data_IF_885883275595
#
_entry.id   IF_885883275595
#
_cell.length_a   1.000
_cell.length_b   1.000
_cell.length_c   1.000
_cell.angle_alpha   90.00
_cell.angle_beta   90.00
_cell.angle_gamma   90.00
#
_symmetry.space_group_name_H-M   'P 1'
#
loop_
_entity.id
_entity.type
_entity.pdbx_description
1 polymer ?
#
# COMPACT_ATOMS: atom_id res chain seq x y z
N UNK A 1 67.81 -87.18 2.48
CA UNK A 1 66.81 -86.87 3.48
C UNK A 1 66.97 -85.95 4.13
N UNK A 2 67.80 -85.43 4.58
CA UNK A 2 67.69 -83.93 4.94
C UNK A 2 67.26 -82.62 3.80
N UNK A 3 67.85 -82.78 3.04
CA UNK A 3 67.52 -81.45 1.90
C UNK A 3 65.89 -81.87 1.11
N UNK A 4 65.72 -83.05 1.57
CA UNK A 4 63.66 -82.90 1.46
C UNK A 4 62.94 -82.50 2.55
N UNK A 5 63.34 -82.83 3.72
CA UNK A 5 62.91 -82.18 4.77
C UNK A 5 63.00 -80.09 5.11
N UNK A 6 64.28 -80.33 4.39
CA UNK A 6 64.85 -78.22 4.27
C UNK A 6 63.43 -78.00 3.08
N UNK A 7 63.22 -78.55 2.07
CA UNK A 7 62.65 -78.16 0.80
C UNK A 7 60.69 -78.08 1.63
N UNK A 8 60.47 -79.39 2.28
CA UNK A 8 59.33 -79.61 3.07
C UNK A 8 58.96 -78.25 4.18
N UNK A 9 59.98 -77.69 4.97
CA UNK A 9 59.91 -76.83 5.64
C UNK A 9 59.87 -75.32 4.98
N UNK A 10 60.23 -75.12 3.96
CA UNK A 10 60.21 -73.51 2.75
C UNK A 10 59.06 -74.34 2.25
N UNK A 11 58.54 -74.81 1.77
CA UNK A 11 57.18 -75.15 0.82
C UNK A 11 56.08 -74.76 2.09
N UNK A 12 56.08 -75.28 3.35
CA UNK A 12 55.17 -74.80 4.10
C UNK A 12 55.08 -73.53 4.50
N UNK A 13 56.59 -72.80 4.64
CA UNK A 13 56.25 -71.31 5.10
C UNK A 13 55.69 -70.57 3.96
N UNK A 14 56.17 -70.56 2.78
CA UNK A 14 55.87 -70.41 1.65
C UNK A 14 53.84 -70.24 1.41
N UNK A 15 53.60 -71.63 1.79
CA UNK A 15 51.83 -71.15 1.39
C UNK A 15 51.52 -71.17 3.02
N UNK A 16 52.09 -70.74 3.98
CA UNK A 16 51.94 -69.97 5.01
C UNK A 16 51.68 -68.54 4.88
N UNK A 17 52.90 -68.05 4.30
CA UNK A 17 53.10 -66.62 3.95
C UNK A 17 51.59 -66.37 2.86
N UNK A 18 51.59 -67.37 2.00
CA UNK A 18 50.35 -66.98 0.73
C UNK A 18 49.20 -66.76 1.41
N UNK A 19 48.67 -68.15 2.06
CA UNK A 19 47.41 -67.76 3.12
C UNK A 19 47.63 -66.36 3.91
N UNK A 20 48.33 -66.22 4.70
CA UNK A 20 48.40 -64.17 5.41
C UNK A 20 48.20 -63.11 4.31
N UNK A 21 49.01 -63.78 2.64
CA UNK A 21 48.71 -62.65 2.04
C UNK A 21 47.23 -62.69 1.40
N UNK A 22 46.66 -63.70 1.27
CA UNK A 22 45.70 -64.02 0.75
C UNK A 22 44.32 -63.33 1.67
N UNK A 23 44.66 -63.84 2.97
CA UNK A 23 43.56 -63.45 3.97
C UNK A 23 44.15 -61.23 3.78
N UNK A 24 44.81 -60.83 3.80
CA UNK A 24 45.18 -59.21 4.28
C UNK A 24 44.55 -58.98 3.04
N UNK A 25 44.85 -59.52 1.78
CA UNK A 25 44.05 -59.00 0.26
C UNK A 25 42.56 -59.00 0.45
N UNK A 26 41.98 -60.48 1.04
CA UNK A 26 40.54 -60.44 1.01
C UNK A 26 39.71 -59.64 2.28
N UNK A 27 40.34 -58.63 3.40
CA UNK A 27 39.94 -57.98 4.27
C UNK A 27 39.65 -56.52 4.03
N UNK A 28 41.36 -56.37 2.82
CA UNK A 28 41.59 -54.76 2.07
C UNK A 28 39.85 -55.00 1.44
N UNK A 29 39.73 -56.01 0.25
CA UNK A 29 38.85 -55.73 -0.53
C UNK A 29 37.25 -55.52 0.09
N UNK A 30 37.10 -56.55 0.88
CA UNK A 30 35.93 -56.51 2.30
C UNK A 30 35.65 -54.86 2.71
N UNK A 31 36.83 -54.41 3.16
CA UNK A 31 36.89 -52.33 3.76
C UNK A 31 36.31 -51.65 2.64
N UNK A 32 37.22 -52.22 1.35
CA UNK A 32 36.65 -50.88 -0.04
C UNK A 32 35.11 -51.65 -0.54
N UNK A 33 34.92 -52.40 -0.79
CA UNK A 33 33.44 -52.99 -1.04
C UNK A 33 32.58 -51.93 0.20
N UNK A 34 32.64 -52.16 1.57
CA UNK A 34 31.99 -50.82 2.58
C UNK A 34 31.92 -49.79 2.10
N UNK A 35 33.34 -49.42 1.69
CA UNK A 35 33.16 -47.89 1.44
C UNK A 35 32.28 -47.03 0.30
N UNK A 36 32.85 -48.20 -0.66
CA UNK A 36 32.19 -48.26 -1.69
C UNK A 36 30.49 -47.68 -1.39
N UNK A 37 29.74 -48.93 -0.68
CA UNK A 37 28.41 -48.68 -0.36
C UNK A 37 27.94 -47.84 0.32
N UNK A 38 28.72 -47.34 1.47
CA UNK A 38 28.71 -46.27 1.85
C UNK A 38 29.05 -44.82 1.46
N UNK A 39 29.32 -44.74 0.18
CA UNK A 39 29.61 -43.32 -0.61
C UNK A 39 28.57 -43.59 -1.54
N UNK A 40 28.21 -44.85 -2.11
CA UNK A 40 26.92 -44.80 -3.13
C UNK A 40 25.51 -44.35 -2.42
N UNK A 41 25.37 -44.80 -1.17
CA UNK A 41 24.56 -44.02 -0.33
C UNK A 41 24.29 -42.49 -0.35
N UNK A 42 25.59 -42.06 0.25
CA UNK A 42 26.12 -40.59 0.43
C UNK A 42 25.55 -40.19 -1.12
N UNK A 43 25.72 -40.43 -2.09
CA UNK A 43 25.64 -39.80 -3.18
C UNK A 43 24.27 -39.97 -3.89
N UNK A 44 23.84 -40.67 -3.21
CA UNK A 44 21.85 -41.17 -3.30
C UNK A 44 21.31 -40.08 -2.70
N UNK A 45 21.50 -40.31 -1.45
CA UNK A 45 21.29 -38.90 -0.25
C UNK A 45 21.39 -37.60 -1.15
N UNK A 46 22.51 -37.35 -1.86
CA UNK A 46 22.67 -35.70 -2.28
C UNK A 46 21.85 -35.54 -3.05
N UNK A 47 21.80 -36.52 -4.39
CA UNK A 47 20.51 -36.46 -5.47
C UNK A 47 19.27 -36.39 -5.42
N UNK A 48 18.86 -37.20 -3.98
CA UNK A 48 17.68 -36.99 -3.78
C UNK A 48 17.51 -35.24 -2.97
N UNK A 49 18.62 -34.96 -2.53
CA UNK A 49 18.42 -33.70 -1.95
C UNK A 49 18.63 -32.08 -3.22
N UNK A 50 19.56 -32.79 -4.42
CA UNK A 50 19.16 -31.67 -5.17
C UNK A 50 18.10 -31.66 -6.09
N UNK A 51 17.30 -32.70 -5.76
CA UNK A 51 16.05 -32.71 -6.71
C UNK A 51 15.19 -31.74 -5.78
N UNK A 52 14.75 -32.33 -4.57
CA UNK A 52 14.33 -31.51 -3.19
C UNK A 52 14.42 -29.74 -3.83
N UNK A 53 15.62 -29.20 -3.62
CA UNK A 53 15.96 -27.91 -3.80
C UNK A 53 16.09 -27.59 -4.87
N UNK A 54 15.62 -28.19 -6.34
CA UNK A 54 15.13 -27.95 -7.93
C UNK A 54 13.84 -27.87 -7.53
N UNK A 55 12.93 -28.53 -6.85
CA UNK A 55 11.79 -28.66 -6.97
C UNK A 55 11.09 -27.08 -5.99
N UNK A 56 12.22 -27.19 -5.17
CA UNK A 56 11.88 -26.21 -4.32
C UNK A 56 11.70 -24.89 -4.57
N UNK A 57 12.67 -24.37 -5.73
CA UNK A 57 13.71 -23.04 -6.24
C UNK A 57 12.26 -22.97 -7.31
N UNK A 58 11.87 -23.74 -7.95
CA UNK A 58 10.65 -23.91 -8.95
C UNK A 58 9.48 -23.29 -8.44
N UNK A 59 9.44 -23.96 -7.15
CA UNK A 59 8.20 -23.67 -6.48
C UNK A 59 8.40 -21.98 -5.83
N UNK A 60 9.43 -21.88 -5.28
CA UNK A 60 9.80 -20.35 -5.32
C UNK A 60 9.99 -18.76 -6.42
N UNK A 61 10.01 -19.71 -7.50
CA UNK A 61 9.97 -18.93 -8.49
C UNK A 61 9.31 -18.10 -8.97
N UNK A 62 8.04 -19.65 -9.32
CA UNK A 62 6.62 -19.34 -9.54
C UNK A 62 5.49 -18.36 -8.40
N UNK A 63 6.03 -18.39 -7.26
CA UNK A 63 5.57 -17.29 -6.35
C UNK A 63 5.84 -16.04 -6.47
N UNK A 64 7.52 -16.08 -6.65
CA UNK A 64 8.07 -14.72 -7.04
C UNK A 64 7.31 -14.08 -8.40
N UNK A 65 7.05 -14.44 -9.32
CA UNK A 65 6.36 -14.38 -10.19
C UNK A 65 5.10 -13.94 -10.18
N UNK A 66 3.91 -14.53 -9.00
CA UNK A 66 2.95 -13.97 -8.94
C UNK A 66 3.03 -12.79 -7.54
N UNK A 67 3.83 -12.80 -7.20
CA UNK A 67 4.30 -11.43 -6.48
C UNK A 67 4.26 -10.33 -7.27
N UNK A 68 5.44 -10.40 -8.22
CA UNK A 68 5.83 -9.71 -9.08
C UNK A 68 4.29 -9.25 -9.72
N UNK A 69 3.30 -9.61 -10.25
CA UNK A 69 2.13 -9.49 -11.21
C UNK A 69 1.37 -8.68 -9.92
N UNK A 70 1.42 -8.90 -8.88
CA UNK A 70 0.39 -8.40 -8.29
C UNK A 70 1.05 -7.13 -7.68
N UNK A 71 2.21 -6.79 -7.41
CA UNK A 71 2.94 -5.69 -7.49
C UNK A 71 2.76 -4.55 -8.34
N UNK A 72 2.76 -5.29 -9.91
CA UNK A 72 2.63 -4.04 -10.82
C UNK A 72 1.17 -3.79 -10.82
N UNK A 73 0.22 -4.87 -10.24
CA UNK A 73 -1.70 -4.25 -10.86
C UNK A 73 -1.44 -3.02 -9.41
N UNK A 74 -0.87 -3.02 -8.17
CA UNK A 74 -1.27 -2.46 -7.18
C UNK A 74 -0.60 -0.74 -7.43
N UNK A 75 0.44 -0.62 -8.39
CA UNK A 75 1.50 -0.20 -8.92
C UNK A 75 0.69 0.82 -10.03
N UNK A 76 0.02 0.01 -10.68
CA UNK A 76 -1.39 0.67 -12.20
C UNK A 76 -2.44 1.43 -11.03
N UNK A 77 -2.88 0.61 -9.88
CA UNK A 77 -3.76 1.70 -8.93
C UNK A 77 -3.19 2.50 -8.45
N UNK A 78 -2.24 3.02 -8.31
CA UNK A 78 -1.52 4.16 -7.49
C UNK A 78 -1.41 4.79 -8.71
N UNK A 79 -0.92 4.79 -9.54
CA UNK A 79 -0.76 5.93 -10.39
C UNK A 79 -2.19 6.27 -10.66
N UNK A 80 -2.75 5.59 -11.39
CA UNK A 80 -4.07 6.03 -11.28
C UNK A 80 -5.26 6.63 -10.10
N UNK A 81 -4.58 6.71 -9.37
CA UNK A 81 -5.15 7.65 -8.06
C UNK A 81 -4.63 8.80 -7.56
N UNK A 82 -3.10 8.92 -8.13
CA UNK A 82 -2.74 9.64 -8.44
C UNK A 82 -3.16 11.04 -9.61
N UNK A 83 -3.95 10.46 -10.95
CA UNK A 83 -4.24 10.89 -11.50
C UNK A 83 -5.37 11.73 -10.73
N UNK A 84 -6.55 11.02 -10.28
CA UNK A 84 -7.08 11.34 -9.83
C UNK A 84 -7.51 12.44 -8.79
N UNK A 85 -6.35 12.62 -8.00
CA UNK A 85 -6.24 13.38 -6.88
C UNK A 85 -5.26 14.53 -7.70
N UNK A 86 -4.76 14.56 -8.62
CA UNK A 86 -4.26 15.74 -9.12
C UNK A 86 -5.59 16.58 -9.73
N UNK A 87 -6.34 15.25 -10.68
CA UNK A 87 -7.63 16.33 -11.47
C UNK A 87 -9.07 16.87 -10.68
N UNK A 88 -9.08 15.86 -8.98
CA UNK A 88 -9.59 16.54 -8.06
C UNK A 88 -9.35 18.02 -7.24
N UNK A 89 -8.08 18.10 -7.19
CA UNK A 89 -7.26 19.08 -6.52
C UNK A 89 -7.79 20.38 -7.76
N UNK A 90 -7.32 20.06 -8.61
CA UNK A 90 -7.54 21.35 -9.87
C UNK A 90 -8.91 21.67 -9.84
N UNK A 91 -9.74 21.02 -9.56
CA UNK A 91 -11.41 20.93 -9.59
C UNK A 91 -11.48 22.15 -8.34
N UNK A 92 -11.10 21.58 -7.21
CA UNK A 92 -11.09 22.42 -6.14
C UNK A 92 -10.64 23.71 -6.29
N UNK A 93 -9.53 23.93 -6.76
CA UNK A 93 -8.78 25.11 -7.21
C UNK A 93 -9.77 25.93 -8.17
N UNK A 94 -10.02 25.33 -9.00
CA UNK A 94 -11.29 26.15 -10.32
C UNK A 94 -12.76 26.38 -9.38
N UNK A 95 -13.37 25.89 -8.25
CA UNK A 95 -14.68 26.25 -7.31
C UNK A 95 -13.90 27.31 -6.74
N UNK A 96 -12.87 27.06 -5.70
CA UNK A 96 -12.28 28.13 -4.64
C UNK A 96 -11.97 29.60 -5.84
N UNK A 97 -11.94 29.67 -7.02
CA UNK A 97 -11.70 30.85 -8.02
C UNK A 97 -13.06 31.17 -8.22
N UNK A 98 -14.08 30.34 -8.36
CA UNK A 98 -15.52 30.73 -8.79
C UNK A 98 -16.36 31.29 -7.65
N UNK A 99 -16.02 30.59 -6.38
CA UNK A 99 -16.19 30.91 -4.90
C UNK A 99 -16.20 32.59 -5.33
N UNK A 100 -14.38 32.80 -5.04
CA UNK A 100 -14.32 34.25 -4.79
C UNK A 100 -14.72 35.13 -5.85
N UNK A 101 -14.87 35.31 -7.06
CA UNK A 101 -15.35 35.65 -8.40
C UNK A 101 -16.55 36.31 -7.93
N UNK A 102 -17.69 35.37 -7.60
CA UNK A 102 -19.02 35.48 -7.72
C UNK A 102 -19.28 36.36 -5.77
N UNK A 103 -18.22 36.06 -5.08
CA UNK A 103 -18.35 36.52 -3.44
C UNK A 103 -18.19 38.47 -4.03
N UNK A 104 -17.30 38.48 -4.78
CA UNK A 104 -16.60 39.66 -5.40
C UNK A 104 -18.04 40.72 -5.78
N UNK A 105 -18.58 40.04 -6.91
CA UNK A 105 -19.36 40.31 -7.57
C UNK A 105 -21.09 40.80 -6.59
N UNK A 106 -21.22 39.46 -5.66
CA UNK A 106 -22.25 39.64 -4.74
C UNK A 106 -22.26 40.99 -3.72
N UNK A 107 -20.58 41.42 -3.36
CA UNK A 107 -20.13 42.54 -2.53
C UNK A 107 -20.35 44.00 -3.35
N UNK A 108 -19.93 43.91 -4.40
CA UNK A 108 -19.99 45.10 -5.47
C UNK A 108 -21.49 45.76 -5.55
N UNK A 109 -22.57 44.67 -6.02
CA UNK A 109 -24.16 44.72 -6.28
C UNK A 109 -24.58 45.61 -4.41
N UNK A 110 -24.20 44.61 -3.55
CA UNK A 110 -24.58 45.02 -1.97
C UNK A 110 -24.35 46.35 -1.82
N UNK A 111 -22.82 46.75 -2.18
CA UNK A 111 -22.31 48.04 -2.31
C UNK A 111 -23.00 49.39 -3.25
N UNK A 112 -23.58 48.66 -4.31
CA UNK A 112 -24.81 49.15 -5.51
C UNK A 112 -25.83 50.11 -4.69
N UNK A 113 -26.33 48.97 -4.00
CA UNK A 113 -27.69 48.65 -3.53
C UNK A 113 -27.75 50.10 -2.51
N UNK A 114 -26.99 49.68 -1.15
CA UNK A 114 -26.82 50.28 -0.18
C UNK A 114 -26.78 51.89 -0.81
N UNK A 115 -25.65 52.00 -1.36
CA UNK A 115 -25.82 53.65 -1.94
C UNK A 115 -26.82 54.41 -2.69
N UNK A 116 -27.63 53.51 -3.37
CA UNK A 116 -28.93 54.15 -4.02
C UNK A 116 -29.83 54.21 -2.84
N UNK A 117 -29.66 53.49 -1.95
CA UNK A 117 -30.57 52.92 -0.36
C UNK A 117 -30.49 54.86 -0.04
N UNK A 118 -29.40 54.88 0.55
CA UNK A 118 -28.71 55.88 1.53
C UNK A 118 -29.00 57.71 0.62
N UNK A 119 -28.88 57.59 -1.14
CA UNK A 119 -29.03 58.04 -1.75
C UNK A 119 -30.73 58.44 -2.03
N UNK A 120 -31.73 57.52 -1.78
CA UNK A 120 -33.01 58.00 -1.79
C UNK A 120 -33.58 58.46 -0.30
N UNK A 121 -32.88 57.66 0.57
CA UNK A 121 -33.13 57.96 1.61
C UNK A 121 -33.05 59.75 2.03
N UNK A 122 -31.70 60.28 1.96
CA UNK A 122 -31.09 61.58 1.35
C UNK A 122 -32.56 62.48 0.80
N UNK A 123 -32.89 62.04 -0.31
CA UNK A 123 -34.05 62.75 -1.20
C UNK A 123 -34.98 62.56 -0.59
N UNK A 124 -35.68 61.37 0.42
CA UNK A 124 -36.45 61.60 1.05
C UNK A 124 -36.87 62.49 2.11
N UNK A 125 -35.65 62.72 2.77
CA UNK A 125 -35.55 64.02 3.94
C UNK A 125 -35.44 65.25 3.74
N UNK A 126 -34.71 65.18 2.46
CA UNK A 126 -34.89 66.90 1.84
C UNK A 126 -36.30 67.14 1.43
N UNK A 127 -37.26 66.42 0.75
CA UNK A 127 -38.72 66.42 0.78
C UNK A 127 -39.48 66.70 1.86
N UNK A 128 -39.16 65.85 2.81
CA UNK A 128 -39.64 65.93 4.31
C UNK A 128 -39.29 67.57 5.14
N UNK A 129 -38.21 67.71 4.92
CA UNK A 129 -37.70 68.79 5.81
C UNK A 129 -38.84 69.94 4.70
N UNK A 130 -38.79 69.91 2.96
CA UNK A 130 -39.43 71.04 2.44
C UNK A 130 -41.01 70.99 3.12
N UNK A 131 -41.13 70.03 3.10
CA UNK A 131 -42.63 70.09 3.21
C UNK A 131 -43.07 70.52 4.85
N UNK A 132 -42.21 70.46 5.67
CA UNK A 132 -42.04 71.07 7.30
C UNK A 132 -42.06 72.75 6.99
N UNK A 133 -41.55 73.20 5.90
CA UNK A 133 -40.68 74.52 5.90
C UNK A 133 -42.07 75.07 5.00
N UNK A 134 -42.87 74.23 3.87
CA UNK A 134 -44.22 74.82 3.68
C UNK A 134 -45.25 75.26 4.66
N UNK A 135 -45.51 73.81 5.36
CA UNK A 135 -46.22 74.43 6.45
C UNK A 135 -46.36 75.34 7.60
N UNK A 136 -45.11 75.28 8.18
CA UNK A 136 -44.57 76.41 9.07
C UNK A 136 -44.87 78.16 8.08
N UNK A 137 -44.51 78.38 7.20
CA UNK A 137 -45.14 79.47 6.12
C UNK A 137 -46.67 79.73 6.00
N UNK A 138 -47.50 78.38 6.52
CA UNK A 138 -49.36 78.91 6.24
C UNK A 138 -49.44 78.95 7.90
N UNK A 139 -48.79 79.20 8.75
CA UNK A 139 -49.41 79.27 10.13
C UNK A 139 -48.93 80.91 10.50
N UNK A 140 -49.19 81.84 9.74
CA UNK A 140 -49.56 83.35 10.13
C UNK A 140 -50.98 83.27 9.69
N UNK A 141 -52.21 82.92 10.17
CA UNK A 141 -53.38 83.66 9.75
C UNK A 141 -54.20 82.30 10.88
N UNK A 142 -54.80 82.83 11.82
CA UNK A 142 -55.82 82.40 13.20
C UNK A 142 -57.18 81.83 12.15
N UNK A 143 -58.02 80.97 12.68
CA UNK A 143 -59.02 79.83 12.48
C UNK A 143 -60.46 80.83 11.83
N UNK A 144 -61.30 80.44 10.96
CA UNK A 144 -62.27 80.40 10.91
C UNK A 144 -62.90 79.21 10.30
N UNK A 145 -64.11 78.81 11.83
CA UNK A 145 -64.59 77.69 11.61
C UNK A 145 -66.35 77.85 10.99
N UNK A 146 -66.88 77.36 9.84
CA UNK A 146 -68.25 76.72 9.69
C UNK A 146 -68.25 75.93 8.65
N UNK A 147 -68.91 74.38 9.13
CA UNK A 147 -69.03 73.51 8.36
C UNK A 147 -70.50 73.90 7.25
N UNK A 148 -70.48 72.35 6.67
CA UNK A 148 -71.96 72.04 5.89
C UNK A 148 -71.73 70.17 6.06
N UNK A 149 -72.68 70.15 5.95
CA UNK A 149 -72.78 68.80 5.90
C UNK A 149 -73.48 67.86 4.21
N UNK A 150 -72.64 66.83 3.83
CA UNK A 150 -73.95 65.61 3.47
C UNK A 150 -72.99 64.76 2.85
N UNK A 151 -73.36 63.46 3.15
CA UNK A 151 -74.84 62.74 2.88
C UNK A 151 -74.92 61.30 2.53
N UNK A 152 -75.43 60.46 3.17
CA UNK A 152 -75.81 58.98 2.36
C UNK A 152 -74.84 57.62 2.15
N UNK A 153 -75.43 56.85 3.67
CA UNK A 153 -75.09 55.82 3.51
C UNK A 153 -76.38 54.65 2.82
N UNK A 154 -75.25 53.74 2.34
CA UNK A 154 -76.63 52.63 1.61
C UNK A 154 -75.75 51.25 1.90
N UNK A 155 -75.96 50.00 2.88
CA UNK A 155 -75.75 49.06 2.93
C UNK A 155 -76.46 47.85 2.01
N UNK A 156 -75.84 47.32 1.24
CA UNK A 156 -76.64 46.07 0.89
C UNK A 156 -76.28 44.76 0.61
N UNK A 157 -76.26 43.88 1.01
CA UNK A 157 -76.05 42.12 0.66
C UNK A 157 -77.02 41.42 -0.50
N UNK A 158 -76.09 40.64 -1.27
CA UNK A 158 -76.92 39.83 -1.75
C UNK A 158 -76.10 38.98 -2.77
N UNK A 159 -76.32 37.58 -2.77
CA UNK A 159 -75.96 36.80 -3.16
C UNK A 159 -76.26 36.56 -5.22
N UNK A 160 -75.93 36.30 -6.05
CA UNK A 160 -76.08 34.71 -6.95
C UNK A 160 -75.31 34.88 -8.05
N UNK A 161 -74.64 33.27 -8.08
CA UNK A 161 -74.27 32.44 -9.64
C UNK A 161 -74.19 33.12 -11.20
N UNK A 162 -73.28 32.63 -11.02
CA UNK A 162 -73.33 31.98 -12.76
C UNK A 162 -73.04 32.44 -14.22
N UNK A 163 -72.14 32.25 -14.80
CA UNK A 163 -71.67 31.76 -16.04
C UNK A 163 -70.69 31.82 -16.57
N UNK A 164 -70.02 30.57 -17.48
CA UNK A 164 -68.83 30.46 -17.97
C UNK A 164 -68.52 31.13 -18.89
N UNK A 165 -67.11 31.51 -19.75
CA UNK A 165 -66.72 31.18 -20.78
C UNK A 165 -65.56 30.38 -20.58
N UNK A 166 -65.02 29.03 -21.17
CA UNK A 166 -63.89 28.95 -21.28
C UNK A 166 -63.16 28.68 -22.44
N UNK A 167 -62.08 29.18 -22.21
CA UNK A 167 -61.23 29.07 -24.05
C UNK A 167 -59.18 29.29 -22.82
N UNK A 168 -58.97 28.03 -23.16
CA UNK A 168 -58.60 26.80 -23.77
C UNK A 168 -57.25 26.38 -23.42
N UNK A 169 -56.65 25.79 -22.73
CA UNK A 169 -55.91 24.63 -23.48
C UNK A 169 -55.57 23.70 -22.20
N UNK A 170 -55.92 22.84 -22.15
CA UNK A 170 -56.05 21.54 -20.97
C UNK A 170 -55.03 20.54 -21.75
N UNK A 171 -54.56 20.38 -22.88
CA UNK A 171 -53.52 19.15 -23.51
C UNK A 171 -52.42 18.87 -23.08
N UNK A 172 -52.09 19.51 -21.53
CA UNK A 172 -50.31 19.14 -21.14
C UNK A 172 -50.05 18.70 -19.97
N UNK A 173 -51.52 18.11 -19.00
CA UNK A 173 -51.36 18.54 -17.66
C UNK A 173 -50.73 16.40 -17.08
N UNK A 174 -51.20 15.98 -18.02
CA UNK A 174 -51.58 14.36 -17.77
C UNK A 174 -49.96 13.50 -18.14
N UNK A 175 -48.90 14.08 -18.64
CA UNK A 175 -47.68 13.77 -19.10
C UNK A 175 -46.77 13.88 -18.14
N UNK A 176 -47.18 15.27 -17.03
CA UNK A 176 -45.89 16.03 -16.72
C UNK A 176 -45.51 15.24 -14.82
N UNK A 177 -46.88 15.23 -14.87
CA UNK A 177 -46.51 14.34 -13.21
C UNK A 177 -46.38 13.19 -13.18
N UNK A 178 -46.29 12.47 -14.21
CA UNK A 178 -45.96 11.11 -14.91
C UNK A 178 -44.21 10.84 -14.89
N UNK A 179 -43.89 11.67 -15.56
CA UNK A 179 -42.62 11.95 -15.68
C UNK A 179 -41.80 12.46 -14.51
N UNK A 180 -41.93 13.71 -14.01
CA UNK A 180 -41.60 13.98 -12.73
C UNK A 180 -41.28 12.77 -11.70
N UNK A 181 -42.37 12.01 -11.91
CA UNK A 181 -42.65 9.90 -10.60
C UNK A 181 -41.69 9.85 -11.03
N UNK A 182 -41.38 9.44 -12.39
CA UNK A 182 -40.25 8.62 -12.49
C UNK A 182 -39.30 9.06 -11.99
N UNK A 183 -38.76 10.26 -12.99
CA UNK A 183 -37.37 11.13 -11.94
C UNK A 183 -36.98 10.51 -10.98
N UNK A 184 -38.27 11.59 -9.76
CA UNK A 184 -38.09 10.96 -8.25
C UNK A 184 -37.17 9.55 -8.38
N UNK A 185 -38.35 8.55 -8.95
CA UNK A 185 -38.05 7.17 -8.29
C UNK A 185 -36.96 6.27 -9.01
N UNK A 186 -35.86 6.80 -10.18
CA UNK A 186 -34.95 6.99 -11.26
C UNK A 186 -33.68 7.28 -9.57
N UNK A 187 -33.70 8.36 -9.13
CA UNK A 187 -33.32 9.31 -8.13
C UNK A 187 -33.27 8.43 -6.56
N UNK A 188 -34.36 8.12 -6.33
CA UNK A 188 -34.22 6.74 -5.15
C UNK A 188 -33.39 5.94 -5.41
N UNK A 189 -33.32 4.72 -6.14
CA UNK A 189 -32.84 3.83 -6.52
C UNK A 189 -31.37 3.94 -6.68
N UNK A 190 -31.52 5.19 -7.47
CA UNK A 190 -29.73 5.48 -7.58
C UNK A 190 -29.15 5.89 -6.25
N UNK A 191 -29.85 6.79 -5.38
CA UNK A 191 -29.45 7.11 -3.77
C UNK A 191 -29.29 5.62 -3.39
N UNK A 192 -30.45 4.81 -3.20
CA UNK A 192 -30.05 3.66 -2.26
C UNK A 192 -28.76 2.84 -2.74
N UNK A 193 -28.65 2.80 -4.53
CA UNK A 193 -27.41 2.03 -4.56
C UNK A 193 -26.22 2.60 -4.23
N UNK A 194 -26.07 3.45 -4.37
CA UNK A 194 -24.91 4.71 -3.53
C UNK A 194 -25.07 4.21 -1.90
N UNK A 195 -26.39 4.30 -1.09
CA UNK A 195 -25.94 3.70 -0.08
C UNK A 195 -25.83 2.39 0.52
N UNK A 196 -26.07 1.59 -0.61
CA UNK A 196 -25.02 0.02 -0.47
C UNK A 196 -23.78 -0.05 -0.53
N UNK A 197 -23.61 0.88 -1.85
CA UNK A 197 -21.62 1.03 -2.06
C UNK A 197 -21.19 1.51 -1.05
N UNK A 198 -21.49 2.98 -0.16
CA UNK A 198 -21.00 3.13 0.89
C UNK A 198 -20.69 2.47 2.03
N UNK A 199 -21.90 0.94 2.44
CA UNK A 199 -21.97 0.35 3.24
C UNK A 199 -21.11 -1.04 2.78
N UNK A 200 -20.81 -0.87 1.86
CA UNK A 200 -19.94 -2.37 1.25
C UNK A 200 -18.53 -2.02 1.69
N UNK A 201 -17.99 -0.71 1.11
CA UNK A 201 -17.12 0.01 1.53
C UNK A 201 -16.55 0.12 2.93
N UNK A 202 -17.32 0.78 3.78
CA UNK A 202 -17.48 0.89 5.54
C UNK A 202 -17.23 -0.55 6.13
N UNK A 203 -18.15 -1.67 5.60
CA UNK A 203 -17.09 -2.89 5.73
C UNK A 203 -15.93 -3.40 5.50
N UNK A 204 -15.73 -3.15 4.31
CA UNK A 204 -13.89 -4.01 3.97
C UNK A 204 -13.10 -2.81 4.66
N UNK A 205 -13.50 -1.32 4.89
CA UNK A 205 -12.85 -0.36 5.80
C UNK A 205 -12.81 -1.04 7.15
N UNK A 206 -13.77 -1.75 8.00
CA UNK A 206 -13.39 -2.50 9.12
C UNK A 206 -13.18 -3.66 8.93
N UNK A 207 -13.10 -4.47 8.26
CA UNK A 207 -12.10 -5.46 7.87
C UNK A 207 -10.60 -5.10 8.22
N UNK A 208 -10.11 -4.45 7.41
CA UNK A 208 -8.58 -3.86 7.20
C UNK A 208 -8.21 -3.40 8.92
N UNK A 209 -9.11 -2.52 9.22
CA UNK A 209 -9.05 -1.92 10.81
C UNK A 209 -8.83 -3.47 11.47
N UNK A 210 -9.11 -3.95 11.42
CA UNK A 210 -9.58 -5.11 12.34
C UNK A 210 -8.15 -5.98 12.06
N UNK A 211 -7.79 -5.66 10.65
CA UNK A 211 -6.42 -6.49 10.36
C UNK A 211 -5.31 -5.52 11.14
N UNK A 212 -4.90 -4.45 10.80
CA UNK A 212 -4.28 -3.62 11.49
C UNK A 212 -4.23 -3.68 12.83
N UNK A 213 -5.59 -3.51 13.48
CA UNK A 213 -4.89 -3.82 14.55
C UNK A 213 -4.15 -4.99 15.43
N UNK A 214 -4.58 -6.56 14.44
CA UNK A 214 -3.95 -7.14 14.66
C UNK A 214 -2.37 -7.54 14.85
N UNK A 215 -1.96 -6.71 13.57
CA UNK A 215 -0.37 -6.43 13.50
C UNK A 215 0.21 -5.53 14.40
N UNK A 216 -0.71 -5.08 14.70
CA UNK A 216 -0.06 -4.04 16.17
C UNK A 216 0.11 -4.42 17.24
N UNK A 217 -1.23 -5.28 17.22
CA UNK A 217 -0.72 -6.18 18.69
C UNK A 217 0.93 -7.33 18.67
N UNK A 218 0.80 -7.73 17.49
CA UNK A 218 1.78 -8.74 17.40
C UNK A 218 2.93 -8.01 17.43
N UNK A 219 3.16 -6.52 16.47
CA UNK A 219 4.59 -5.96 16.43
C UNK A 219 5.09 -5.57 18.05
N UNK A 220 3.69 -5.18 18.68
CA UNK A 220 3.88 -4.89 20.31
C UNK A 220 4.99 -5.92 21.38
N UNK A 221 4.10 -6.99 20.98
CA UNK A 221 4.39 -8.66 21.51
C UNK A 221 5.58 -8.42 21.29
N UNK A 222 5.96 -8.55 19.99
CA UNK A 222 7.64 -8.49 19.76
C UNK A 222 8.36 -7.68 20.10
N UNK A 223 7.71 -6.32 20.11
CA UNK A 223 8.68 -5.03 20.87
C UNK A 223 8.50 -5.33 22.48
N UNK A 224 8.16 -5.76 22.87
CA UNK A 224 7.96 -6.35 24.82
C UNK A 224 8.96 -7.27 24.79
N UNK A 225 9.48 -8.46 23.44
CA UNK A 225 10.87 -9.20 23.78
C UNK A 225 11.76 -8.78 23.82
N UNK A 226 12.18 -7.89 23.28
CA UNK A 226 13.33 -7.27 22.89
C UNK A 226 13.91 -6.79 24.71
N UNK A 227 15.57 -6.74 24.87
CA UNK A 227 15.88 -6.33 26.16
C UNK A 227 15.75 -4.72 26.53
N UNK A 228 15.54 -4.41 27.53
CA UNK A 228 14.50 -3.12 28.04
C UNK A 228 16.17 -2.27 27.34
N UNK A 229 17.52 -2.07 27.24
CA UNK A 229 18.03 -1.24 26.75
C UNK A 229 18.03 -0.94 25.36
N UNK A 230 17.37 -1.60 24.02
CA UNK A 230 16.89 -1.85 23.21
C UNK A 230 15.46 -1.16 23.23
N UNK A 231 14.48 -0.94 23.85
CA UNK A 231 13.21 -0.99 23.94
C UNK A 231 13.11 0.38 24.39
N UNK A 232 14.50 1.15 24.90
CA UNK A 232 14.65 2.50 25.71
C UNK A 232 15.31 3.59 24.89
N UNK A 233 16.11 2.51 23.73
CA UNK A 233 16.55 3.71 22.43
C UNK A 233 16.31 4.53 21.98
N UNK A 234 16.31 5.39 21.54
CA UNK A 234 16.22 6.52 20.68
C UNK A 234 15.96 6.00 19.16
N UNK A 235 15.44 6.29 18.35
CA UNK A 235 14.81 5.61 16.98
C UNK A 235 16.07 6.05 16.21
N UNK A 236 16.62 7.06 15.95
CA UNK A 236 17.84 7.47 15.74
C UNK A 236 19.00 6.98 16.14
N UNK A 237 19.37 6.39 17.33
CA UNK A 237 20.20 5.84 17.84
C UNK A 237 20.35 4.34 17.32
N UNK A 238 18.92 3.73 17.34
CA UNK A 238 18.87 2.23 16.63
C UNK A 238 18.93 2.22 15.41
N UNK A 239 18.89 3.48 14.68
CA UNK A 239 19.19 3.62 12.87
C UNK A 239 20.56 3.71 12.72
N UNK A 240 21.59 3.83 13.61
CA UNK A 240 22.93 4.14 13.48
C UNK A 240 23.23 2.79 13.79
N UNK A 241 23.10 2.04 14.55
CA UNK A 241 23.28 0.78 15.30
C UNK A 241 23.10 -0.04 13.73
N UNK A 242 21.64 -0.10 13.39
CA UNK A 242 21.56 -0.65 12.36
C UNK A 242 22.17 -0.97 10.75
N UNK A 243 22.83 0.42 10.88
CA UNK A 243 23.96 0.80 9.38
C UNK A 243 24.86 0.09 10.15
N UNK A 244 25.25 0.51 11.36
CA UNK A 244 26.76 0.03 11.35
C UNK A 244 26.76 -1.12 11.28
N UNK A 245 25.94 -2.15 12.37
CA UNK A 245 25.86 -3.60 11.67
C UNK A 245 25.62 -3.91 10.20
N UNK A 246 25.20 -3.16 9.67
CA UNK A 246 25.39 -3.48 7.99
C UNK A 246 26.25 -3.53 7.40
N UNK A 247 27.37 -2.49 7.70
CA UNK A 247 28.55 -2.15 7.48
C UNK A 247 29.37 -3.39 8.03
N UNK A 248 29.04 -4.12 9.09
CA UNK A 248 29.74 -4.78 9.65
C UNK A 248 30.40 -6.17 8.29
N UNK A 249 28.56 -6.36 8.48
CA UNK A 249 28.13 -7.59 7.52
C UNK A 249 28.85 -7.41 6.31
N UNK A 250 28.94 -6.45 5.72
CA UNK A 250 29.45 -6.19 4.24
C UNK A 250 31.22 -6.57 4.67
N UNK A 251 31.42 -6.37 5.44
CA UNK A 251 33.05 -6.53 5.94
C UNK A 251 33.36 -8.10 6.16
N UNK A 252 32.61 -8.60 6.74
CA UNK A 252 32.57 -9.97 6.57
C UNK A 252 32.43 -10.67 5.68
N UNK A 253 31.65 -10.70 4.71
CA UNK A 253 31.32 -10.84 3.46
C UNK A 253 32.96 -10.90 2.93
N UNK A 254 32.96 -9.02 2.64
CA UNK A 254 34.37 -9.29 2.27
C UNK A 254 35.65 -9.92 2.07
N UNK A 255 35.46 -10.21 3.69
CA UNK A 255 37.07 -11.08 4.55
C UNK A 255 36.73 -12.26 3.63
N UNK A 256 35.34 -12.81 3.70
CA UNK A 256 34.99 -14.79 3.52
C UNK A 256 35.09 -14.63 2.21
N UNK A 257 34.91 -13.61 1.00
CA UNK A 257 35.32 -13.66 -0.12
C UNK A 257 37.14 -13.90 -0.59
N UNK A 258 37.99 -13.06 0.28
CA UNK A 258 39.03 -13.08 0.20
C UNK A 258 39.97 -14.23 0.81
N UNK A 259 39.40 -14.79 1.57
CA UNK A 259 39.48 -15.85 2.55
C UNK A 259 39.59 -17.30 0.99
N UNK A 260 38.02 -17.12 0.01
CA UNK A 260 38.14 -18.24 -0.31
C UNK A 260 38.97 -17.51 -1.86
N UNK A 261 39.06 -16.89 -2.07
CA UNK A 261 39.99 -16.45 -3.51
C UNK A 261 41.66 -17.15 -2.85
N UNK A 262 41.98 -16.46 -1.83
CA UNK A 262 42.95 -17.29 -0.95
C UNK A 262 43.87 -18.58 -1.29
N UNK A 263 42.38 -19.85 -0.80
CA UNK A 263 42.06 -21.24 -0.77
C UNK A 263 42.18 -21.29 -2.39
N UNK A 264 41.46 -21.01 -3.10
CA UNK A 264 41.26 -20.67 -4.91
C UNK A 264 42.89 -20.85 -5.11
N UNK A 265 43.31 -19.65 -4.85
CA UNK A 265 44.71 -19.56 -5.28
C UNK A 265 45.90 -20.86 -4.85
N UNK A 266 46.09 -20.96 -3.76
CA UNK A 266 46.22 -22.09 -3.20
C UNK A 266 46.50 -23.75 -3.93
N UNK A 267 44.70 -23.77 -3.92
CA UNK A 267 44.49 -25.02 -4.68
C UNK A 267 44.44 -25.20 -6.05
N UNK A 268 45.23 -24.21 -6.44
CA UNK A 268 46.09 -23.56 -8.06
C UNK A 268 47.82 -23.97 -7.85
N UNK A 269 48.16 -24.52 -6.73
CA UNK A 269 49.92 -24.51 -6.38
C UNK A 269 50.19 -25.98 -6.33
N UNK A 270 50.03 -26.88 -7.11
CA UNK A 270 51.19 -28.51 -7.44
C UNK A 270 52.26 -27.87 -7.37
N UNK A 271 53.03 -27.48 -6.45
CA UNK A 271 54.28 -27.78 -6.72
C UNK A 271 54.66 -28.76 -5.77
N UNK A 272 55.97 -30.05 -6.82
CA UNK A 272 56.54 -30.92 -5.90
C UNK A 272 57.02 -30.72 -4.81
N UNK A 273 56.86 -31.15 -4.03
CA UNK A 273 57.57 -31.33 -2.44
C UNK A 273 58.57 -32.05 -2.63
N UNK A 274 59.92 -31.66 -2.15
CA UNK A 274 61.12 -32.75 -2.60
C UNK A 274 61.28 -33.33 -1.37
N UNK A 275 60.99 -34.45 -0.41
CA UNK A 275 61.25 -34.80 0.54
C UNK A 275 63.10 -34.97 0.32
N UNK A 276 63.60 -34.64 1.96
CA UNK A 276 65.03 -35.00 2.14
C UNK A 276 65.55 -36.40 2.11
N UNK A 277 64.62 -37.29 1.71
CA UNK A 277 65.21 -38.72 1.31
C UNK A 277 65.08 -38.42 -0.40
N UNK A 278 65.11 -37.53 -1.03
CA UNK A 278 65.29 -37.57 -2.62
C UNK A 278 64.38 -37.69 -3.21
N UNK A 279 62.77 -38.20 -2.74
CA UNK A 279 61.69 -38.31 -3.21
C UNK A 279 60.67 -36.98 -3.44
N UNK A 280 60.07 -36.69 -4.44
CA UNK A 280 59.39 -35.43 -4.75
C UNK A 280 57.43 -36.20 -4.51
N UNK A 281 56.59 -35.02 -3.95
CA UNK A 281 55.61 -35.81 -3.60
C UNK A 281 54.55 -34.90 -4.10
N UNK A 282 53.87 -35.00 -5.04
CA UNK A 282 52.42 -33.83 -5.19
C UNK A 282 52.13 -33.58 -4.20
N UNK A 283 51.44 -32.14 -3.10
CA UNK A 283 50.47 -32.06 -2.12
C UNK A 283 48.95 -31.56 -3.32
N UNK A 284 48.25 -31.97 -2.75
CA UNK A 284 46.93 -31.43 -3.32
C UNK A 284 46.31 -31.21 -2.04
N UNK A 285 45.65 -29.72 -2.20
CA UNK A 285 44.28 -29.46 -1.31
C UNK A 285 43.14 -29.85 -1.85
N UNK A 286 42.50 -30.62 -0.63
CA UNK A 286 41.33 -31.15 -1.39
C UNK A 286 40.23 -30.24 -1.43
N UNK A 287 39.66 -30.08 -2.31
CA UNK A 287 38.47 -29.23 -2.69
C UNK A 287 36.97 -29.39 -2.06
N UNK A 288 37.16 -29.97 -0.83
CA UNK A 288 35.38 -29.85 -0.48
C UNK A 288 35.03 -28.31 -0.38
N UNK A 289 34.39 -27.54 -0.99
CA UNK A 289 33.43 -26.45 -1.18
C UNK A 289 32.41 -26.49 0.24
N UNK A 290 32.62 -25.65 1.17
CA UNK A 290 31.97 -25.10 2.07
C UNK A 290 30.78 -24.19 1.24
N UNK A 291 29.79 -25.21 1.25
CA UNK A 291 28.44 -23.97 1.05
C UNK A 291 27.99 -23.50 1.83
N UNK A 292 28.39 -21.94 2.54
CA UNK A 292 27.41 -21.57 3.50
C UNK A 292 26.21 -21.07 2.89
N UNK A 293 25.11 -21.91 3.67
CA UNK A 293 23.87 -21.13 3.60
C UNK A 293 23.56 -20.26 4.69
#
# INVERSE_FOLDING_TARGET
MEEYLENMKSLRSYMNDLEEDAAKRSAEEQQQRTAIDAHDADIALVRAQAKQASEEAEQLATSRAQVCVEVAEKQGRIAMLDVECATLKQTLELLHQEIASTSAKLNEKRLFYTKTTETLTVKLQEQQEWLGLSKNKSTTMEPHVLGLNLGCAVSHAGERHGTFHSEGNLDKLGSDVGNKHKELYTRLESAQLKIEDINSKRSTLLSEISKVKMILEQEKNIFAGFPAALQEMDMNSLEEEYKALQGDKAGEIEYLHSLEETISGMKGISEPVKCCCGLEYKVELGGEAMDLS
#
